data_IF_775879364327
#
_entry.id   IF_775879364327
#
_cell.length_a   1.000
_cell.length_b   1.000
_cell.length_c   1.000
_cell.angle_alpha   90.00
_cell.angle_beta   90.00
_cell.angle_gamma   90.00
#
_symmetry.space_group_name_H-M   'P 1'
#
loop_
_entity.id
_entity.type
_entity.pdbx_description
1 polymer ?
#
# COMPACT_ATOMS: atom_id res chain seq x y z
N UNK A 1 0.88 4.25 -1.24
CA UNK A 1 -0.75 4.74 -0.99
C UNK A 1 -0.63 5.49 0.39
N UNK A 2 0.06 5.83 0.44
CA UNK A 2 0.42 7.18 1.79
C UNK A 2 0.36 8.89 1.33
N UNK A 3 0.49 8.66 -0.07
CA UNK A 3 0.31 9.98 -1.12
C UNK A 3 -1.03 10.62 -1.07
N UNK A 4 -2.02 9.89 -1.04
CA UNK A 4 -3.22 10.78 -1.34
C UNK A 4 -3.83 11.84 -0.91
N UNK A 5 -3.63 11.52 0.85
CA UNK A 5 -3.52 12.43 2.12
C UNK A 5 -2.55 14.03 2.23
N UNK A 6 -1.58 13.40 1.45
CA UNK A 6 -0.22 14.31 1.78
C UNK A 6 -0.22 15.11 0.32
N UNK A 7 -1.08 14.68 -1.14
CA UNK A 7 -0.63 15.47 -1.96
C UNK A 7 -1.44 16.64 -2.15
N UNK A 8 -2.57 17.27 -1.08
CA UNK A 8 -2.88 18.55 -1.24
C UNK A 8 -1.99 19.61 -0.33
N UNK A 9 -1.30 18.80 0.55
CA UNK A 9 -0.49 19.65 1.73
C UNK A 9 1.11 19.84 1.06
N UNK A 10 1.30 18.92 0.19
CA UNK A 10 2.69 19.07 -1.08
C UNK A 10 2.53 20.07 -2.29
N UNK A 11 0.77 20.22 -2.73
CA UNK A 11 0.46 21.26 -3.81
C UNK A 11 0.58 22.37 -3.05
N UNK A 12 0.14 22.73 -1.86
CA UNK A 12 0.13 23.81 -0.90
C UNK A 12 1.08 24.79 -0.38
N UNK A 13 2.05 23.69 -0.22
CA UNK A 13 3.57 23.69 0.30
C UNK A 13 4.54 24.21 -1.02
N UNK A 14 4.04 24.15 -2.18
CA UNK A 14 4.86 24.12 -3.50
C UNK A 14 4.82 25.86 -3.38
N UNK A 15 6.56 26.36 -3.47
CA UNK A 15 6.41 27.07 -4.20
C UNK A 15 5.66 28.14 -5.50
N UNK A 16 5.75 27.32 -6.44
CA UNK A 16 4.89 27.22 -8.04
C UNK A 16 4.41 25.96 -8.06
N UNK A 17 3.16 26.54 -7.54
CA UNK A 17 1.80 24.73 -7.95
C UNK A 17 1.73 24.81 -9.46
N UNK A 18 2.11 25.38 -10.57
CA UNK A 18 2.31 25.18 -11.82
C UNK A 18 3.12 23.42 -12.45
N UNK A 19 4.67 23.92 -11.54
CA UNK A 19 5.48 22.38 -11.78
C UNK A 19 4.96 21.46 -11.00
N UNK A 20 3.38 21.40 -10.25
CA UNK A 20 3.32 20.07 -9.46
C UNK A 20 2.98 18.69 -10.28
N UNK A 21 2.96 18.56 -11.44
CA UNK A 21 2.68 17.91 -12.22
C UNK A 21 4.23 17.05 -13.09
N UNK A 22 5.02 18.02 -13.12
CA UNK A 22 6.69 17.80 -13.62
C UNK A 22 7.25 17.01 -12.05
N UNK A 23 6.92 17.83 -10.73
CA UNK A 23 7.29 16.97 -9.98
C UNK A 23 6.85 15.57 -9.27
N UNK A 24 5.56 15.87 -9.88
CA UNK A 24 5.32 14.33 -9.91
C UNK A 24 6.08 13.32 -10.33
N UNK A 25 5.36 13.62 -12.16
CA UNK A 25 6.49 12.43 -13.17
C UNK A 25 7.86 12.52 -12.72
N UNK A 26 8.30 13.58 -12.28
CA UNK A 26 10.15 13.01 -12.32
C UNK A 26 9.94 12.02 -10.80
N UNK A 27 9.53 12.94 -9.78
CA UNK A 27 9.69 11.17 -8.28
C UNK A 27 9.27 9.77 -8.71
N UNK A 28 8.01 9.80 -9.49
CA UNK A 28 7.69 8.46 -10.16
C UNK A 28 8.21 7.71 -10.63
N UNK A 29 8.88 8.57 -11.83
CA UNK A 29 9.71 7.92 -12.60
C UNK A 29 11.05 7.44 -11.89
N UNK A 30 11.85 8.41 -11.09
CA UNK A 30 13.02 8.25 -10.30
C UNK A 30 12.78 7.16 -9.33
N UNK A 31 11.47 6.50 -8.45
CA UNK A 31 10.87 5.89 -7.65
C UNK A 31 11.04 4.64 -8.36
N UNK A 32 10.18 4.51 -9.67
CA UNK A 32 10.39 3.64 -10.57
C UNK A 32 12.15 2.51 -11.08
N UNK A 33 12.69 3.78 -11.37
CA UNK A 33 14.04 3.24 -11.47
C UNK A 33 14.88 2.66 -10.69
N UNK A 34 14.56 3.57 -9.17
CA UNK A 34 15.45 2.93 -8.22
C UNK A 34 14.86 1.80 -7.52
N UNK A 35 13.47 1.01 -7.60
CA UNK A 35 12.61 0.15 -7.59
C UNK A 35 13.34 -1.02 -8.11
N UNK A 36 13.30 -0.96 -9.79
CA UNK A 36 13.20 -1.81 -11.04
C UNK A 36 14.77 -1.97 -10.37
N UNK A 37 16.12 -1.34 -10.53
CA UNK A 37 17.72 -1.27 -10.26
C UNK A 37 17.62 -2.46 -8.90
N UNK A 38 16.96 -2.19 -7.80
CA UNK A 38 17.08 -2.58 -6.67
C UNK A 38 16.88 -4.16 -6.62
N UNK A 39 15.39 -4.43 -7.59
CA UNK A 39 14.92 -5.30 -7.74
C UNK A 39 15.85 -6.34 -8.60
N UNK A 40 16.88 -5.87 -9.50
CA UNK A 40 17.37 -6.38 -10.48
C UNK A 40 18.39 -7.19 -9.90
N UNK A 41 19.18 -6.16 -9.59
CA UNK A 41 20.63 -6.37 -8.63
C UNK A 41 20.24 -7.26 -7.04
N UNK A 42 19.14 -7.26 -6.89
CA UNK A 42 18.77 -8.12 -5.55
C UNK A 42 18.19 -9.76 -6.18
N UNK A 43 17.84 -9.96 -7.80
CA UNK A 43 17.98 -11.31 -8.30
C UNK A 43 19.26 -11.96 -8.65
N UNK A 44 20.00 -10.97 -9.13
CA UNK A 44 21.35 -11.53 -9.50
C UNK A 44 22.34 -11.72 -8.59
N UNK A 45 22.00 -10.99 -7.40
CA UNK A 45 23.09 -11.58 -6.17
C UNK A 45 22.37 -12.51 -5.49
N UNK A 46 21.30 -13.46 -5.15
CA UNK A 46 20.42 -14.46 -5.10
C UNK A 46 19.84 -15.23 -5.86
N UNK A 47 20.07 -15.07 -7.27
CA UNK A 47 18.99 -15.69 -7.71
C UNK A 47 17.71 -16.48 -7.42
N UNK A 48 18.20 -18.40 -8.28
CA UNK A 48 16.53 -19.06 -7.68
C UNK A 48 16.57 -19.34 -6.55
N UNK A 49 17.24 -18.92 -5.56
CA UNK A 49 16.86 -19.06 -3.98
C UNK A 49 16.46 -18.28 -3.37
N UNK A 50 16.11 -16.94 -4.38
CA UNK A 50 15.10 -16.09 -3.80
C UNK A 50 14.13 -15.81 -2.83
N UNK A 51 14.05 -15.79 -1.52
CA UNK A 51 12.63 -16.15 -0.36
C UNK A 51 11.90 -14.55 -0.44
N UNK A 52 10.69 -14.84 -0.18
CA UNK A 52 9.76 -13.64 -0.47
C UNK A 52 9.76 -12.09 0.36
N UNK A 53 11.14 -12.67 1.19
CA UNK A 53 12.02 -11.27 1.74
C UNK A 53 13.41 -11.52 1.59
N UNK A 54 13.82 -10.76 1.02
CA UNK A 54 15.59 -10.65 0.45
C UNK A 54 16.14 -10.49 1.79
N UNK A 55 15.62 -10.15 3.13
CA UNK A 55 16.73 -10.33 4.03
C UNK A 55 17.23 -11.59 4.81
N UNK A 56 15.92 -12.50 4.37
CA UNK A 56 15.94 -13.96 4.71
C UNK A 56 17.12 -14.57 4.17
N UNK A 57 17.43 -14.34 3.39
CA UNK A 57 19.02 -14.91 2.12
C UNK A 57 20.16 -14.00 2.65
N UNK A 58 20.09 -13.30 3.53
CA UNK A 58 21.55 -12.54 3.36
C UNK A 58 22.26 -13.42 4.50
N UNK A 59 23.83 -13.39 4.09
CA UNK A 59 24.51 -14.13 5.11
C UNK A 59 25.16 -13.63 6.10
N UNK A 60 24.30 -13.79 7.50
CA UNK A 60 24.30 -13.79 8.77
C UNK A 60 25.80 -13.90 9.33
N UNK A 61 27.01 -13.61 8.97
CA UNK A 61 27.97 -13.65 9.28
C UNK A 61 28.79 -12.36 9.09
N UNK A 62 28.05 -11.33 8.40
CA UNK A 62 28.43 -10.10 7.86
C UNK A 62 27.96 -8.82 8.69
N UNK A 63 28.24 -7.54 9.68
CA UNK A 63 27.86 -6.74 10.30
C UNK A 63 27.02 -6.14 9.44
N UNK A 64 27.02 -5.93 8.26
CA UNK A 64 26.02 -5.21 7.28
C UNK A 64 24.55 -5.95 6.85
N UNK A 65 25.16 -7.80 7.22
CA UNK A 65 23.54 -8.26 7.22
C UNK A 65 22.90 -7.83 8.64
N UNK A 66 23.35 -8.12 9.76
CA UNK A 66 22.67 -7.59 11.09
C UNK A 66 22.29 -6.09 10.97
N UNK A 67 22.48 -5.24 10.67
CA UNK A 67 22.38 -3.91 10.29
C UNK A 67 21.00 -4.27 9.39
N UNK A 68 21.07 -4.46 8.33
CA UNK A 68 19.99 -4.51 7.21
C UNK A 68 19.28 -5.20 7.75
N UNK A 69 19.15 -6.67 8.32
CA UNK A 69 18.24 -7.07 9.11
C UNK A 69 17.55 -6.18 10.22
N UNK A 70 18.46 -5.65 11.23
CA UNK A 70 17.55 -4.93 12.25
C UNK A 70 16.83 -3.92 11.20
N UNK A 71 17.26 -2.98 10.45
CA UNK A 71 16.57 -1.82 9.65
C UNK A 71 15.33 -2.21 9.05
N UNK A 72 15.33 -3.44 8.41
CA UNK A 72 13.92 -3.96 8.14
C UNK A 72 12.83 -4.17 8.86
N UNK A 73 13.21 -4.56 10.32
CA UNK A 73 12.15 -4.81 11.83
C UNK A 73 11.82 -3.54 11.88
N UNK A 74 12.66 -2.48 12.21
CA UNK A 74 12.34 -0.99 12.38
C UNK A 74 11.88 -0.05 11.61
N UNK A 75 12.06 -0.29 10.14
CA UNK A 75 11.29 0.72 9.46
C UNK A 75 9.69 0.48 9.01
N UNK A 76 9.16 -1.28 9.60
CA UNK A 76 7.70 -1.40 9.48
C UNK A 76 6.86 -0.85 11.08
N UNK A 77 8.20 -0.92 12.18
CA UNK A 77 7.59 -0.55 13.05
C UNK A 77 7.03 0.80 13.18
N UNK A 78 7.77 1.71 12.68
CA UNK A 78 7.85 3.11 12.69
C UNK A 78 6.54 3.36 11.94
N UNK A 79 7.22 3.09 10.59
CA UNK A 79 5.51 3.16 9.69
C UNK A 79 3.80 2.43 10.37
N UNK A 80 4.09 1.77 11.01
CA UNK A 80 3.04 0.72 11.72
C UNK A 80 2.50 2.10 12.49
N UNK A 81 3.32 2.38 13.76
CA UNK A 81 2.65 3.70 14.42
C UNK A 81 2.26 4.56 13.45
N UNK A 82 2.89 5.44 12.91
CA UNK A 82 2.57 6.42 11.81
C UNK A 82 1.14 6.11 11.41
N UNK A 83 0.88 5.01 10.94
CA UNK A 83 0.09 4.43 10.06
C UNK A 83 -1.46 4.14 10.97
N UNK A 84 -1.33 3.61 12.27
CA UNK A 84 -2.20 3.14 13.36
C UNK A 84 -3.27 4.33 13.76
N UNK A 85 -2.21 6.01 14.08
CA UNK A 85 -2.59 7.01 14.70
C UNK A 85 -3.89 7.79 13.64
N UNK A 86 -4.31 7.59 12.37
CA UNK A 86 -4.79 8.19 11.39
C UNK A 86 -6.13 7.11 11.04
N UNK A 87 -6.01 5.71 10.87
CA UNK A 87 -6.36 5.13 11.46
C UNK A 87 -7.84 4.86 12.30
N UNK A 88 -7.17 4.99 13.56
CA UNK A 88 -7.78 5.23 14.74
C UNK A 88 -8.74 6.66 14.79
N UNK A 89 -8.32 7.65 14.26
CA UNK A 89 -9.01 9.00 14.32
C UNK A 89 -9.95 8.76 13.28
N UNK A 90 -10.21 8.41 12.44
CA UNK A 90 -10.86 7.95 11.37
C UNK A 90 -12.20 7.17 11.85
N UNK A 91 -11.92 6.17 12.50
CA UNK A 91 -12.74 4.84 13.28
C UNK A 91 -13.32 5.89 14.37
N UNK A 92 -12.31 6.82 15.26
CA UNK A 92 -13.19 7.56 16.33
C UNK A 92 -14.46 8.53 15.42
N UNK A 93 -14.08 8.99 14.26
CA UNK A 93 -14.78 10.00 13.69
C UNK A 93 -16.18 9.44 13.17
N UNK A 94 -16.32 7.74 12.70
CA UNK A 94 -17.36 7.81 11.96
C UNK A 94 -18.11 6.60 13.13
N UNK A 95 -17.78 6.91 14.71
CA UNK A 95 -18.78 6.82 15.80
C UNK A 95 -19.33 8.15 16.01
N UNK A 96 -20.98 7.78 15.80
CA UNK A 96 -21.65 9.30 15.89
C UNK A 96 -22.05 9.65 17.56
N UNK A 97 -21.10 8.90 18.01
CA UNK A 97 -21.58 8.61 19.78
C UNK A 97 -20.95 10.29 20.18
N UNK A 98 -21.93 11.46 20.17
CA UNK A 98 -21.35 12.76 20.72
C UNK A 98 -21.11 12.11 22.53
N UNK A 99 -21.43 10.92 23.11
CA UNK A 99 -20.76 10.38 24.23
C UNK A 99 -19.67 10.18 24.86
N UNK A 100 -18.56 9.87 24.09
CA UNK A 100 -17.84 8.60 24.30
C UNK A 100 -15.98 9.63 24.08
N UNK A 101 -16.39 10.59 24.23
CA UNK A 101 -14.99 11.76 24.56
C UNK A 101 -14.19 11.48 25.56
N UNK A 102 -13.83 9.93 25.60
CA UNK A 102 -13.09 9.42 26.64
C UNK A 102 -11.74 9.39 26.15
N UNK A 103 -10.69 9.32 26.76
CA UNK A 103 -8.97 8.91 26.29
C UNK A 103 -9.61 6.93 26.51
N UNK A 104 -10.58 6.53 26.94
CA UNK A 104 -10.72 5.43 27.45
C UNK A 104 -11.30 4.88 25.90
N UNK A 105 -11.58 5.37 25.05
CA UNK A 105 -12.17 4.73 24.21
C UNK A 105 -11.29 4.35 22.56
N UNK A 106 -10.93 5.57 22.85
CA UNK A 106 -10.05 5.38 21.61
C UNK A 106 -8.19 4.47 22.17
N UNK A 107 -8.12 4.35 23.39
CA UNK A 107 -7.49 3.65 24.04
C UNK A 107 -7.95 1.55 23.88
N UNK A 108 -9.14 1.71 23.87
CA UNK A 108 -9.81 0.43 23.34
C UNK A 108 -9.74 0.02 21.79
N UNK A 109 -9.99 1.08 20.78
CA UNK A 109 -9.66 0.92 19.37
C UNK A 109 -8.58 0.62 18.99
N UNK A 110 -7.66 1.50 19.68
CA UNK A 110 -6.13 1.25 19.52
C UNK A 110 -5.65 -0.24 19.80
N UNK A 111 -6.09 -0.51 21.21
CA UNK A 111 -6.00 -2.27 21.15
C UNK A 111 -6.56 -3.14 20.55
N UNK A 112 -7.78 -2.42 20.51
CA UNK A 112 -8.53 -3.67 19.62
C UNK A 112 -8.18 -3.80 18.32
N UNK A 113 -7.48 -2.61 17.36
CA UNK A 113 -6.67 -2.89 16.10
C UNK A 113 -5.26 -3.16 15.99
N UNK A 114 -4.36 -2.96 17.41
CA UNK A 114 -3.22 -3.89 17.67
C UNK A 114 -3.36 -5.64 17.13
N UNK A 115 -4.67 -6.01 18.25
CA UNK A 115 -4.91 -7.26 18.31
C UNK A 115 -5.40 -7.93 17.45
N UNK A 116 -6.24 -7.40 16.43
CA UNK A 116 -6.33 -8.09 15.05
C UNK A 116 -5.44 -8.44 14.61
N UNK A 117 -4.40 -6.62 14.32
CA UNK A 117 -3.31 -7.10 13.60
C UNK A 117 -2.33 -7.94 14.01
N UNK A 118 -2.36 -8.50 15.32
CA UNK A 118 -1.43 -9.37 15.63
C UNK A 118 -2.30 -10.98 15.48
N UNK A 119 -3.43 -11.03 15.30
CA UNK A 119 -4.04 -12.29 14.91
C UNK A 119 -3.74 -12.62 13.39
N UNK A 120 -4.13 -11.46 12.61
CA UNK A 120 -3.89 -11.70 11.25
C UNK A 120 -2.65 -12.05 11.04
N UNK A 121 -1.46 -11.80 12.01
CA UNK A 121 0.44 -12.10 11.46
C UNK A 121 0.23 -13.20 12.10
N UNK A 122 -0.17 -13.93 12.99
CA UNK A 122 -0.52 -15.06 13.68
C UNK A 122 -1.16 -16.41 12.54
N UNK A 123 -2.32 -15.67 11.98
CA UNK A 123 -2.96 -16.78 11.00
C UNK A 123 -2.66 -16.85 9.87
N UNK A 124 -1.55 -16.09 9.71
CA UNK A 124 -1.20 -16.20 7.79
C UNK A 124 0.54 -16.01 7.98
N UNK A 125 0.84 -17.33 8.09
CA UNK A 125 2.73 -16.74 7.89
C UNK A 125 3.26 -16.75 6.31
N UNK A 126 2.24 -16.63 5.37
CA UNK A 126 2.39 -16.35 3.81
C UNK A 126 2.47 -15.37 3.99
N UNK A 127 3.36 -14.11 4.10
CA UNK A 127 3.37 -12.74 3.74
C UNK A 127 3.41 -12.57 2.17
N UNK A 128 3.89 -13.17 0.76
CA UNK A 128 4.10 -13.50 0.01
C UNK A 128 2.54 -12.90 -1.00
N UNK A 129 1.76 -14.14 -0.18
CA UNK A 129 0.19 -14.38 -0.39
C UNK A 129 -0.55 -13.48 -0.28
N UNK A 130 -0.50 -12.76 1.06
CA UNK A 130 -1.20 -11.84 1.64
C UNK A 130 -1.00 -10.35 0.94
N UNK A 131 0.52 -10.03 0.60
CA UNK A 131 1.30 -8.99 0.00
C UNK A 131 0.30 -8.77 -1.56
N UNK A 132 0.22 -10.07 -1.94
CA UNK A 132 -0.20 -9.80 -3.57
C UNK A 132 -1.72 -9.79 -3.59
N UNK A 133 -2.29 -10.35 -2.51
CA UNK A 133 -3.51 -9.85 -2.28
C UNK A 133 -4.18 -8.81 -2.07
N UNK A 134 -3.29 -7.82 -1.13
CA UNK A 134 -3.26 -6.44 -0.91
C UNK A 134 -3.22 -5.96 -2.14
N UNK A 135 -2.07 -6.12 -2.73
CA UNK A 135 -1.35 -5.60 -4.18
C UNK A 135 -2.66 -5.26 -4.93
N UNK A 136 -3.27 -6.80 -5.68
CA UNK A 136 -4.42 -6.88 -6.49
C UNK A 136 -5.75 -6.54 -5.98
N UNK A 137 -6.36 -6.54 -4.52
CA UNK A 137 -7.06 -5.62 -4.34
C UNK A 137 -7.03 -4.61 -4.09
N UNK A 138 -6.88 -4.07 -3.24
CA UNK A 138 -6.47 -2.92 -2.56
C UNK A 138 -5.79 -1.37 -3.28
N UNK A 139 -4.64 -2.34 -3.85
CA UNK A 139 -3.73 -1.58 -4.37
C UNK A 139 -4.57 -0.89 -6.05
N UNK A 140 -5.72 -2.14 -6.26
CA UNK A 140 -6.01 -1.58 -8.12
C UNK A 140 -7.31 -1.25 -7.72
N UNK A 141 -8.38 -1.08 -6.07
CA UNK A 141 -9.34 -0.67 -6.24
C UNK A 141 -9.12 1.28 -5.64
N UNK A 142 -7.95 1.46 -4.87
CA UNK A 142 -7.98 2.80 -4.19
C UNK A 142 -7.02 3.41 -5.49
N UNK A 143 -6.19 2.98 -6.46
CA UNK A 143 -5.35 3.73 -6.92
C UNK A 143 -5.92 3.50 -8.85
N UNK A 144 -6.60 2.89 -8.96
CA UNK A 144 -7.03 3.05 -10.40
C UNK A 144 -8.55 3.28 -10.12
N UNK A 145 -8.93 2.11 -9.64
CA UNK A 145 -10.63 2.35 -9.55
C UNK A 145 -11.08 3.76 -9.20
N UNK A 146 -11.02 4.34 -8.17
CA UNK A 146 -11.62 5.15 -7.23
C UNK A 146 -11.21 6.24 -7.92
N UNK A 147 -10.03 7.19 -8.33
CA UNK A 147 -9.50 8.38 -8.65
C UNK A 147 -10.44 7.73 -10.19
N UNK A 148 -10.46 7.16 -11.06
CA UNK A 148 -11.27 7.37 -12.37
C UNK A 148 -12.64 7.18 -11.90
N UNK A 149 -13.56 6.59 -11.11
CA UNK A 149 -14.50 6.59 -11.21
C UNK A 149 -14.95 8.04 -10.17
N UNK A 150 -14.17 8.87 -9.57
CA UNK A 150 -14.69 10.05 -8.61
C UNK A 150 -14.33 11.23 -9.73
N UNK A 151 -13.24 10.75 -10.88
CA UNK A 151 -12.85 11.64 -11.78
C UNK A 151 -14.24 12.04 -13.13
N UNK A 152 -14.65 10.69 -13.16
CA UNK A 152 -16.27 10.60 -13.81
C UNK A 152 -17.25 11.28 -13.22
N UNK A 153 -17.30 10.91 -12.14
CA UNK A 153 -18.39 11.49 -11.23
C UNK A 153 -18.43 12.83 -10.73
N UNK A 154 -17.39 13.66 -10.72
CA UNK A 154 -17.21 14.91 -10.71
C UNK A 154 -17.06 15.79 -11.89
N UNK A 155 -16.55 15.57 -12.96
CA UNK A 155 -16.90 15.96 -14.37
C UNK A 155 -18.20 15.59 -15.69
N UNK A 156 -18.86 14.79 -14.77
CA UNK A 156 -20.37 14.34 -15.40
C UNK A 156 -20.66 15.04 -16.54
N UNK A 157 -20.60 15.26 -17.93
CA UNK A 157 -20.79 15.98 -18.39
C UNK A 157 -19.96 16.75 -19.23
N UNK A 158 -19.14 17.34 -18.77
CA UNK A 158 -18.05 17.75 -19.00
C UNK A 158 -16.64 17.56 -19.97
N UNK A 159 -16.71 16.21 -20.05
CA UNK A 159 -15.76 15.55 -20.32
C UNK A 159 -15.65 14.57 -22.07
N UNK A 160 -14.51 14.42 -22.55
CA UNK A 160 -14.50 14.85 -23.77
C UNK A 160 -15.06 12.31 -24.10
N UNK A 161 -15.73 12.17 -25.34
CA UNK A 161 -15.59 10.64 -25.24
C UNK A 161 -14.70 10.03 -24.84
N UNK A 162 -13.40 10.64 -25.33
CA UNK A 162 -11.91 9.95 -25.00
C UNK A 162 -11.35 9.86 -24.06
N UNK A 163 -12.10 10.85 -23.25
CA UNK A 163 -11.34 10.75 -21.51
C UNK A 163 -12.28 9.76 -20.72
N UNK A 164 -13.22 9.91 -21.07
CA UNK A 164 -14.75 8.84 -20.63
C UNK A 164 -13.76 7.81 -21.06
N UNK A 165 -13.63 7.26 -22.33
CA UNK A 165 -13.61 5.67 -22.69
C UNK A 165 -12.03 5.51 -22.20
N UNK A 166 -11.14 6.54 -22.23
CA UNK A 166 -9.86 5.80 -21.02
C UNK A 166 -9.91 5.62 -19.81
N UNK A 167 -10.87 6.45 -19.01
CA UNK A 167 -10.99 6.13 -17.85
C UNK A 167 -11.75 4.70 -17.47
N UNK A 168 -12.48 4.48 -18.19
CA UNK A 168 -13.50 3.17 -18.49
C UNK A 168 -12.55 2.56 -18.99
N UNK A 169 -11.37 2.03 -19.86
CA UNK A 169 -10.65 0.56 -19.84
C UNK A 169 -9.77 1.16 -18.60
N UNK A 170 -9.38 1.97 -18.17
CA UNK A 170 -8.58 1.68 -16.98
C UNK A 170 -9.22 0.52 -15.59
N UNK A 171 -10.58 0.93 -15.87
CA UNK A 171 -11.43 0.43 -14.62
C UNK A 171 -11.02 -0.89 -15.14
N UNK A 172 -11.60 -1.28 -16.28
CA UNK A 172 -11.77 -2.55 -16.81
C UNK A 172 -10.79 -3.39 -16.86
N UNK A 173 -8.77 -2.70 -16.49
CA UNK A 173 -7.86 -3.78 -16.46
C UNK A 173 -7.91 -3.40 -15.07
N UNK A 174 -8.49 -2.69 -14.20
CA UNK A 174 -7.80 -2.66 -12.68
C UNK A 174 -8.82 -3.70 -12.17
N UNK A 175 -10.04 -4.13 -12.71
CA UNK A 175 -10.87 -5.35 -12.28
C UNK A 175 -10.70 -6.45 -12.65
N UNK A 176 -10.18 -7.03 -14.00
CA UNK A 176 -9.67 -8.40 -14.51
C UNK A 176 -8.21 -8.38 -13.62
N UNK A 177 -7.04 -7.54 -13.45
CA UNK A 177 -6.40 -7.50 -13.05
C UNK A 177 -6.20 -8.18 -11.48
N UNK A 178 -7.52 -6.61 -10.31
CA UNK A 178 -7.68 -7.73 -9.24
C UNK A 178 -8.44 -9.07 -9.23
N UNK A 179 -9.27 -9.45 -10.32
CA UNK A 179 -9.64 -10.72 -10.27
C UNK A 179 -8.82 -11.85 -10.25
N UNK A 180 -8.08 -11.60 -11.24
CA UNK A 180 -6.96 -12.86 -11.94
C UNK A 180 -5.98 -12.82 -10.13
N UNK A 181 -5.05 -11.05 -10.00
CA UNK A 181 -4.45 -11.46 -8.79
C UNK A 181 -5.16 -12.31 -7.30
N UNK A 182 -6.53 -11.97 -7.27
CA UNK A 182 -6.79 -12.17 -6.13
C UNK A 182 -7.46 -14.27 -6.45
N UNK A 183 -7.55 -14.28 -7.16
CA UNK A 183 -7.63 -15.85 -7.94
C UNK A 183 -6.38 -16.76 -7.12
N UNK A 184 -5.85 -16.30 -7.86
CA UNK A 184 -3.50 -16.70 -7.83
C UNK A 184 -3.79 -16.31 -6.42
N UNK A 185 -3.53 -15.84 -5.88
CA UNK A 185 -3.45 -15.44 -4.16
C UNK A 185 -4.23 -16.56 -3.32
N UNK A 186 -5.37 -16.58 -3.71
CA UNK A 186 -6.28 -17.48 -2.71
C UNK A 186 -5.92 -18.90 -2.89
N UNK A 187 -5.65 -19.13 -4.24
CA UNK A 187 -5.32 -20.40 -4.78
C UNK A 187 -3.93 -20.92 -3.95
N UNK A 188 -3.13 -19.91 -4.07
CA UNK A 188 -1.45 -20.45 -3.75
C UNK A 188 -1.83 -20.55 -2.02
N UNK A 189 -2.43 -19.39 -1.38
CA UNK A 189 -3.18 -20.05 0.61
C UNK A 189 -3.67 -21.33 0.47
N UNK A 190 -4.62 -21.57 -0.43
CA UNK A 190 -5.49 -22.90 -0.19
C UNK A 190 -4.48 -24.16 -0.56
N UNK A 191 -3.73 -23.79 -1.27
CA UNK A 191 -2.60 -25.07 -1.91
C UNK A 191 -1.51 -25.40 -0.78
N UNK A 192 -1.54 -24.09 0.03
CA UNK A 192 -0.64 -24.31 1.08
C UNK A 192 -0.83 -24.53 2.20
N UNK A 193 -2.37 -24.78 2.58
CA UNK A 193 -2.89 -25.33 4.00
C UNK A 193 -3.48 -26.21 3.79
N UNK A 194 -3.27 -27.12 2.66
CA UNK A 194 -3.50 -28.63 2.56
C UNK A 194 -2.26 -29.29 2.30
#
# INVERSE_FOLDING_TARGET
MAGHSVFPNIYSSMKEPSQYPSVLLTSFITSMLLYTGVGICGFLMFGNSTKSQFTLNMPKRFVASKIAAFTTVVAPISKYALTITPVAFGLEELLPSARLRSHAVSIVIRTALVISTLIVALTVPYFDSVMALIGSLLVMLVALIFPSACYLSIHHGRLTKLQISVCIFIIIVGVLCSSVGTYSAIKSIANKMA
#
